data_IF_573343321237
#
_entry.id   IF_573343321237
#
_cell.length_a   1.000
_cell.length_b   1.000
_cell.length_c   1.000
_cell.angle_alpha   90.00
_cell.angle_beta   90.00
_cell.angle_gamma   90.00
#
_symmetry.space_group_name_H-M   'P 1'
#
loop_
_entity.id
_entity.type
_entity.pdbx_description
1 polymer ?
#
# COMPACT_ATOMS: atom_id res chain seq x y z
N UNK A 1 16.93 3.08 -20.78
CA UNK A 1 18.02 3.97 -20.97
C UNK A 1 16.75 4.88 -21.05
N UNK A 2 16.50 5.92 -20.36
CA UNK A 2 15.04 7.29 -20.14
C UNK A 2 16.22 7.89 -20.98
N UNK A 3 15.96 8.38 -22.10
CA UNK A 3 15.97 9.46 -23.34
C UNK A 3 15.48 10.63 -23.58
N UNK A 4 14.59 10.83 -22.50
CA UNK A 4 14.03 12.07 -22.69
C UNK A 4 13.55 12.49 -21.08
N UNK A 5 13.37 13.97 -20.75
CA UNK A 5 13.01 14.06 -19.65
C UNK A 5 11.87 14.12 -19.61
N UNK A 6 10.76 13.66 -19.11
CA UNK A 6 9.78 14.04 -18.80
C UNK A 6 9.70 14.86 -17.42
N UNK A 7 8.71 16.06 -17.93
CA UNK A 7 8.75 17.42 -17.31
C UNK A 7 7.04 17.26 -16.99
N UNK A 8 6.61 17.32 -15.36
CA UNK A 8 5.44 17.61 -15.52
C UNK A 8 5.20 17.07 -13.71
N UNK A 9 3.77 17.33 -13.02
CA UNK A 9 3.19 16.50 -12.18
C UNK A 9 2.75 15.24 -11.89
N UNK A 10 3.42 14.76 -11.78
CA UNK A 10 2.74 13.05 -11.61
C UNK A 10 2.51 12.29 -10.40
N UNK A 11 1.32 11.77 -10.59
CA UNK A 11 0.92 11.10 -9.13
C UNK A 11 1.86 9.95 -9.58
N UNK A 12 2.74 9.69 -7.88
CA UNK A 12 3.35 8.31 -7.60
C UNK A 12 2.70 7.64 -6.44
N UNK A 13 2.29 6.57 -6.97
CA UNK A 13 1.32 5.38 -5.70
C UNK A 13 1.40 3.77 -6.20
N UNK A 14 0.75 2.90 -5.46
CA UNK A 14 0.49 1.93 -5.66
C UNK A 14 -0.49 1.65 -7.26
N UNK A 15 -0.06 0.87 -8.24
CA UNK A 15 -1.35 0.70 -9.11
C UNK A 15 -2.66 -0.35 -8.36
N UNK A 16 -3.53 0.07 -8.90
CA UNK A 16 -4.33 -0.56 -8.53
C UNK A 16 -5.84 0.02 -7.95
N UNK A 17 -6.80 -0.29 -7.61
CA UNK A 17 -8.22 0.20 -6.93
C UNK A 17 -7.95 0.68 -6.21
N UNK A 18 -6.78 0.64 -5.12
CA UNK A 18 -6.48 1.04 -3.86
C UNK A 18 -7.40 0.02 -2.95
N UNK A 19 -6.24 0.14 -1.27
CA UNK A 19 -7.21 -0.60 -0.32
C UNK A 19 -8.00 0.59 0.85
N UNK A 20 -8.82 0.32 1.48
CA UNK A 20 -8.97 0.48 2.38
C UNK A 20 -7.59 0.88 3.77
N UNK A 21 -8.02 1.82 4.44
CA UNK A 21 -7.24 1.27 5.60
C UNK A 21 -7.28 -0.31 6.76
N UNK A 22 -8.54 -0.59 6.97
CA UNK A 22 -8.78 -1.74 7.80
C UNK A 22 -8.66 -3.09 6.56
N UNK A 23 -9.15 -3.14 5.15
CA UNK A 23 -8.60 -3.81 4.31
C UNK A 23 -6.82 -4.54 4.11
N UNK A 24 -6.35 -3.02 4.07
CA UNK A 24 -4.95 -3.43 4.05
C UNK A 24 -4.19 -3.64 5.34
N UNK A 25 -5.04 -3.12 6.69
CA UNK A 25 -4.30 -4.06 8.03
C UNK A 25 -4.53 -5.48 8.20
N UNK A 26 -5.75 -5.83 7.92
CA UNK A 26 -6.41 -6.74 7.80
C UNK A 26 -5.87 -7.98 6.73
N UNK A 27 -4.89 -7.57 5.58
CA UNK A 27 -4.37 -8.01 4.33
C UNK A 27 -2.61 -8.23 5.56
N UNK A 28 -2.54 -7.62 5.88
CA UNK A 28 -1.36 -7.57 6.81
C UNK A 28 -1.56 -8.54 7.72
N UNK A 29 -2.70 -9.04 8.93
CA UNK A 29 -2.96 -9.82 9.52
C UNK A 29 -2.85 -11.12 9.19
N UNK A 30 -3.29 -11.13 7.75
CA UNK A 30 -3.62 -12.27 7.12
C UNK A 30 -1.89 -12.85 6.50
N UNK A 31 -1.00 -12.48 6.30
CA UNK A 31 -0.06 -12.27 5.39
C UNK A 31 1.15 -12.98 7.00
N UNK A 32 0.97 -12.47 8.07
CA UNK A 32 1.60 -12.65 9.08
C UNK A 32 1.04 -13.86 9.93
N UNK A 33 0.37 -14.38 9.63
CA UNK A 33 -0.87 -15.51 10.24
C UNK A 33 -1.08 -15.35 11.34
N UNK A 34 -1.45 -13.70 12.06
CA UNK A 34 -1.73 -13.11 12.88
C UNK A 34 -3.34 -13.55 13.34
N UNK A 35 -4.28 -13.99 14.62
CA UNK A 35 -5.40 -14.39 14.78
C UNK A 35 -6.42 -13.31 14.63
N UNK A 36 -7.06 -13.45 13.76
CA UNK A 36 -8.15 -12.04 13.22
C UNK A 36 -9.57 -12.42 13.69
N UNK A 37 -9.91 -13.54 14.61
CA UNK A 37 -11.28 -13.77 15.11
C UNK A 37 -12.27 -12.82 15.78
N UNK A 38 -10.98 -11.61 16.39
CA UNK A 38 -11.87 -10.91 16.96
C UNK A 38 -11.76 -9.55 16.53
N UNK A 39 -11.46 -9.11 15.19
CA UNK A 39 -10.87 -8.24 14.51
C UNK A 39 -12.22 -7.45 14.15
N UNK A 40 -12.43 -5.78 14.60
CA UNK A 40 -13.51 -4.89 14.30
C UNK A 40 -13.36 -4.00 13.31
N UNK A 41 -14.50 -3.83 12.56
CA UNK A 41 -14.21 -2.94 11.84
C UNK A 41 -14.58 -0.87 12.27
N UNK A 42 -14.01 -0.47 12.36
CA UNK A 42 -14.72 1.20 12.79
C UNK A 42 -15.04 1.92 11.39
N UNK A 43 -15.81 2.81 11.42
CA UNK A 43 -15.73 3.85 10.97
C UNK A 43 -15.06 5.03 11.35
N UNK A 44 -14.69 5.75 9.56
CA UNK A 44 -14.49 7.32 10.18
C UNK A 44 -15.51 7.84 11.23
N UNK A 45 -17.02 7.82 11.32
CA UNK A 45 -18.00 8.27 11.46
C UNK A 45 -17.53 8.16 13.09
N UNK A 46 -17.71 7.25 13.38
CA UNK A 46 -17.68 6.74 14.50
C UNK A 46 -16.23 7.48 15.84
N UNK A 47 -15.42 8.45 15.63
CA UNK A 47 -14.46 8.97 15.99
C UNK A 47 -14.32 10.10 15.61
N UNK A 48 -14.42 11.22 16.60
CA UNK A 48 -13.90 12.77 16.13
C UNK A 48 -12.52 12.72 16.25
N UNK A 49 -11.93 12.85 14.70
CA UNK A 49 -10.57 13.42 14.64
C UNK A 49 -10.10 14.68 14.66
N UNK A 50 -9.23 15.25 15.46
CA UNK A 50 -8.40 16.03 15.28
C UNK A 50 -8.40 16.90 14.02
N UNK A 51 -8.19 16.34 12.84
CA UNK A 51 -8.11 16.43 11.79
C UNK A 51 -8.79 15.86 10.59
N UNK A 52 -9.89 16.55 9.62
CA UNK A 52 -10.59 15.87 8.26
C UNK A 52 -9.39 15.69 7.76
N UNK A 53 -10.08 13.93 7.27
CA UNK A 53 -9.53 13.34 6.72
C UNK A 53 -10.08 12.85 5.03
N UNK A 54 -9.83 12.57 3.88
CA UNK A 54 -10.43 12.43 2.69
C UNK A 54 -11.02 10.79 2.95
N UNK A 55 -12.16 11.00 2.08
CA UNK A 55 -13.09 9.60 2.37
C UNK A 55 -12.03 8.74 1.74
N UNK A 56 -11.41 9.32 -0.25
CA UNK A 56 -10.73 8.77 -1.30
C UNK A 56 -9.51 9.53 -1.31
N UNK A 57 -8.51 9.29 -1.11
CA UNK A 57 -7.34 9.53 -1.88
C UNK A 57 -6.46 8.43 -2.38
N UNK A 58 -6.85 7.81 -3.65
CA UNK A 58 -6.40 7.32 -4.67
C UNK A 58 -6.22 7.88 -5.55
N UNK A 59 -5.11 8.18 -6.21
CA UNK A 59 -4.31 8.52 -7.32
C UNK A 59 -4.10 7.92 -8.28
N UNK A 60 -4.68 8.35 -9.66
CA UNK A 60 -4.80 8.13 -10.78
C UNK A 60 -2.87 8.16 -11.57
N UNK A 61 -2.51 6.50 -11.18
CA UNK A 61 -0.74 6.74 -11.77
C UNK A 61 -0.97 6.26 -13.28
N UNK A 62 -1.91 6.42 -13.71
CA UNK A 62 -1.75 6.09 -15.33
C UNK A 62 -0.57 6.97 -15.91
N UNK A 63 -0.30 8.50 -15.88
CA UNK A 63 0.56 9.08 -16.06
C UNK A 63 1.99 8.47 -16.21
N UNK A 64 2.57 8.42 -15.19
CA UNK A 64 3.58 7.53 -14.43
C UNK A 64 3.71 6.53 -15.24
N UNK A 65 2.81 5.60 -14.83
CA UNK A 65 2.97 3.88 -16.00
C UNK A 65 3.24 4.55 -17.80
N UNK A 66 2.86 5.68 -17.78
CA UNK A 66 3.11 5.69 -19.53
C UNK A 66 4.53 6.13 -19.76
N UNK A 67 4.92 7.34 -18.84
CA UNK A 67 5.85 8.12 -18.60
C UNK A 67 7.43 6.64 -18.19
N UNK A 68 7.43 5.60 -17.88
CA UNK A 68 8.12 5.01 -17.07
C UNK A 68 8.12 3.86 -18.26
N UNK A 69 6.53 3.83 -19.30
CA UNK A 69 6.80 2.21 -19.99
C UNK A 69 6.54 0.94 -19.31
N UNK A 70 6.12 1.16 -17.87
CA UNK A 70 6.44 0.01 -16.71
C UNK A 70 4.65 0.33 -15.93
N UNK A 71 4.16 -0.35 -15.59
CA UNK A 71 3.32 -1.01 -14.46
C UNK A 71 3.51 -0.56 -12.95
N UNK A 72 3.88 0.46 -12.24
CA UNK A 72 4.03 0.35 -10.79
C UNK A 72 3.42 -0.90 -10.24
N UNK A 73 4.43 -1.31 -9.32
CA UNK A 73 3.96 -2.21 -8.01
C UNK A 73 2.12 -2.11 -7.44
N UNK A 74 1.91 -3.12 -7.33
CA UNK A 74 -0.01 -3.05 -6.51
C UNK A 74 0.36 -3.48 -4.86
N UNK A 75 -0.35 -3.04 -4.59
CA UNK A 75 0.00 -2.85 -2.91
C UNK A 75 -0.12 -4.12 -2.47
N UNK A 76 -0.73 -5.54 -2.79
CA UNK A 76 -0.72 -6.80 -2.63
C UNK A 76 0.71 -7.29 -2.90
N UNK A 77 1.14 -7.06 -3.90
CA UNK A 77 2.06 -7.51 -4.38
C UNK A 77 3.56 -7.53 -3.45
N UNK A 78 3.38 -5.82 -3.46
CA UNK A 78 4.45 -5.02 -2.67
C UNK A 78 4.48 -6.05 -1.29
N UNK A 79 3.09 -5.92 -0.25
CA UNK A 79 2.94 -6.58 0.95
C UNK A 79 3.54 -7.62 1.08
N UNK A 80 2.97 -8.68 0.38
CA UNK A 80 3.86 -10.27 0.43
C UNK A 80 5.36 -9.92 0.13
N UNK A 81 6.11 -9.36 -0.87
CA UNK A 81 7.51 -9.15 -0.58
C UNK A 81 8.11 -8.37 0.49
N UNK A 82 7.56 -7.54 0.79
CA UNK A 82 7.67 -7.10 2.41
C UNK A 82 7.52 -7.34 3.61
N UNK A 83 6.66 -8.72 3.77
CA UNK A 83 6.56 -9.95 5.15
C UNK A 83 7.46 -10.94 5.10
N UNK A 84 7.96 -11.09 3.36
CA UNK A 84 8.96 -12.02 3.02
C UNK A 84 10.30 -11.28 3.41
N UNK A 85 10.55 -10.09 3.02
CA UNK A 85 11.61 -9.78 3.43
C UNK A 85 11.79 -9.16 5.07
N UNK A 86 11.10 -8.66 5.96
CA UNK A 86 10.64 -8.81 7.39
C UNK A 86 11.10 -10.55 7.89
N UNK A 87 10.63 -11.22 7.23
CA UNK A 87 10.66 -12.44 8.20
C UNK A 87 12.40 -13.52 7.69
N UNK A 88 13.20 -12.72 6.66
CA UNK A 88 14.26 -13.07 6.47
C UNK A 88 15.00 -12.44 7.29
N UNK A 89 14.99 -11.07 7.90
CA UNK A 89 15.68 -10.26 8.36
C UNK A 89 15.50 -10.95 9.77
N UNK A 90 14.78 -10.99 10.16
CA UNK A 90 14.56 -12.25 11.55
C UNK A 90 15.15 -13.29 11.82
N UNK A 91 15.21 -13.91 10.61
CA UNK A 91 16.45 -15.32 11.05
C UNK A 91 17.68 -14.70 10.44
N UNK A 92 18.49 -13.52 10.31
CA UNK A 92 20.02 -12.84 10.28
C UNK A 92 20.16 -12.37 11.31
N UNK A 93 19.29 -11.58 12.27
CA UNK A 93 18.93 -11.32 14.08
C UNK A 93 19.26 -11.76 15.13
N UNK A 94 18.96 -13.16 15.07
CA UNK A 94 19.21 -14.35 15.71
C UNK A 94 20.25 -15.13 16.00
N UNK A 95 21.31 -14.73 15.98
CA UNK A 95 22.79 -15.05 16.16
C UNK A 95 23.81 -14.58 17.25
#
# INVERSE_FOLDING_TARGET
>A
MISTRTLGTFNLGAHGGGLSKADFLLAVAREFCLPIQTVQFGRLSDLSLKAPRALDIRMDVSATETALGEKLPCLSKTLEALVDEWQQKGKHDAW
#
